data_IF_542863814782
#
_entry.id   IF_542863814782
#
_cell.length_a   1.000
_cell.length_b   1.000
_cell.length_c   1.000
_cell.angle_alpha   90.00
_cell.angle_beta   90.00
_cell.angle_gamma   90.00
#
_symmetry.space_group_name_H-M   'P 1'
#
loop_
_entity.id
_entity.type
_entity.pdbx_description
1 polymer ?
#
# COMPACT_ATOMS: atom_id res chain seq x y z
N UNK A 1 7.80 28.48 5.82
CA UNK A 1 6.52 27.48 6.42
C UNK A 1 7.45 26.42 6.50
N UNK A 2 7.57 25.59 7.43
CA UNK A 2 8.01 24.27 7.80
C UNK A 2 7.18 23.05 6.82
N UNK A 3 7.67 22.62 5.78
CA UNK A 3 6.99 21.31 5.36
C UNK A 3 6.20 20.31 6.09
N UNK A 4 5.39 20.30 6.34
CA UNK A 4 4.49 18.89 7.09
C UNK A 4 4.71 17.54 6.24
N UNK A 5 5.56 16.99 7.82
CA UNK A 5 5.51 15.47 7.11
C UNK A 5 4.16 14.88 6.86
N UNK A 6 4.17 14.14 5.63
CA UNK A 6 3.03 13.77 5.47
C UNK A 6 2.58 12.04 6.17
N UNK A 7 1.74 11.61 6.59
CA UNK A 7 1.01 10.77 7.13
C UNK A 7 0.24 9.81 6.24
N UNK A 8 0.20 8.86 4.92
CA UNK A 8 -0.73 9.02 4.01
C UNK A 8 -1.09 7.29 3.71
N UNK A 9 -2.46 7.21 4.07
CA UNK A 9 -2.81 5.75 4.47
C UNK A 9 -4.10 5.56 3.05
N UNK A 10 -4.07 4.48 2.36
CA UNK A 10 -5.09 3.67 1.63
C UNK A 10 -5.82 3.28 1.83
N UNK A 11 -7.27 4.05 1.56
CA UNK A 11 -8.42 3.07 1.67
C UNK A 11 -9.04 2.69 0.73
N UNK A 12 -9.05 1.30 0.36
CA UNK A 12 -9.34 0.64 -0.91
C UNK A 12 -11.19 0.00 -0.35
N UNK A 13 -12.17 0.54 -1.21
CA UNK A 13 -13.23 0.84 -1.22
C UNK A 13 -13.85 -1.39 -0.88
N UNK A 14 -13.33 -2.10 -1.58
CA UNK A 14 -13.71 -3.27 -1.66
C UNK A 14 -13.04 -3.81 -0.09
N UNK A 15 -12.14 -3.28 0.23
CA UNK A 15 -11.87 -4.09 1.66
C UNK A 15 -13.32 -4.04 2.62
N UNK A 16 -14.65 -2.65 2.38
CA UNK A 16 -15.49 -3.33 3.01
C UNK A 16 -16.12 -4.94 3.20
N UNK A 17 -15.89 -6.06 2.04
CA UNK A 17 -16.35 -7.09 1.42
C UNK A 17 -15.43 -7.98 2.67
N UNK A 18 -15.30 -8.70 1.79
CA UNK A 18 -14.09 -10.07 2.25
C UNK A 18 -13.33 -10.05 3.51
N UNK A 19 -12.58 -8.41 3.32
CA UNK A 19 -11.84 -8.11 4.49
C UNK A 19 -12.39 -7.84 5.54
N UNK A 20 -13.24 -7.19 5.61
CA UNK A 20 -14.59 -7.11 6.74
C UNK A 20 -14.11 -5.72 7.18
N UNK A 21 -12.96 -4.56 6.34
CA UNK A 21 -12.49 -3.36 6.59
C UNK A 21 -13.54 -2.14 6.40
N UNK A 22 -14.03 -1.56 7.21
CA UNK A 22 -14.98 -0.23 7.05
C UNK A 22 -14.39 0.72 7.14
N UNK A 23 -14.57 1.91 6.88
CA UNK A 23 -14.29 3.43 6.97
C UNK A 23 -14.62 3.44 8.47
N UNK A 24 -15.13 3.34 9.74
CA UNK A 24 -15.12 3.17 11.07
C UNK A 24 -13.90 2.52 11.24
N UNK A 25 -13.37 1.46 10.93
CA UNK A 25 -12.08 1.14 11.24
C UNK A 25 -10.81 1.77 10.92
N UNK A 26 -10.54 2.72 10.26
CA UNK A 26 -9.61 3.63 9.83
C UNK A 26 -9.07 4.28 11.17
N UNK A 27 -8.08 4.12 11.43
CA UNK A 27 -6.58 4.80 12.50
C UNK A 27 -6.56 6.57 12.31
N UNK A 28 -7.37 7.36 12.22
CA UNK A 28 -7.22 8.29 11.30
C UNK A 28 -6.38 9.17 12.01
N UNK A 29 -6.24 9.23 13.29
CA UNK A 29 -5.22 10.05 14.33
C UNK A 29 -3.74 9.63 13.66
N UNK A 30 -3.42 8.61 13.49
CA UNK A 30 -2.11 8.23 12.80
C UNK A 30 -2.25 9.10 11.08
N UNK A 31 -2.98 9.53 10.89
CA UNK A 31 -2.56 9.87 9.51
C UNK A 31 -2.73 11.62 9.88
N UNK A 32 -2.21 12.22 8.23
CA UNK A 32 -2.89 13.65 7.99
C UNK A 32 -3.43 13.34 6.53
N UNK A 33 -3.46 12.50 5.83
CA UNK A 33 -3.77 12.45 4.64
C UNK A 33 -4.88 10.74 4.52
N UNK A 34 -5.62 10.67 3.80
CA UNK A 34 -6.89 9.65 3.62
C UNK A 34 -6.34 9.43 1.91
N UNK A 35 -6.33 8.56 1.61
CA UNK A 35 -6.25 8.19 0.10
C UNK A 35 -7.33 7.35 -0.33
N UNK A 36 -8.46 7.63 -1.02
CA UNK A 36 -9.39 6.55 -0.73
C UNK A 36 -9.11 6.20 -2.44
N UNK A 37 -8.96 4.64 -2.59
CA UNK A 37 -9.18 3.82 -3.66
C UNK A 37 -10.77 3.79 -4.08
N UNK A 38 -11.47 3.96 -5.36
CA UNK A 38 -12.67 3.74 -5.89
C UNK A 38 -12.86 2.28 -6.10
N UNK A 39 -14.04 1.86 -5.95
CA UNK A 39 -14.43 0.32 -6.63
C UNK A 39 -15.25 -0.19 -6.92
N UNK A 40 -16.63 0.40 -6.76
CA UNK A 40 -18.34 0.41 -7.05
C UNK A 40 -19.09 1.10 -5.82
N UNK A 41 -20.28 1.77 -6.88
CA UNK A 41 -21.12 2.29 -6.45
C UNK A 41 -21.85 1.97 -5.20
N UNK A 42 -21.72 0.79 -4.64
CA UNK A 42 -22.77 0.35 -3.40
C UNK A 42 -21.28 0.83 -2.28
N UNK A 43 -19.96 0.60 -2.21
CA UNK A 43 -19.34 0.52 -1.52
C UNK A 43 -18.90 2.51 -1.01
N UNK A 44 -18.81 2.56 -2.19
CA UNK A 44 -18.34 4.12 -2.43
C UNK A 44 -19.51 5.24 -2.19
N UNK A 45 -21.00 5.38 -2.23
CA UNK A 45 -21.59 6.40 -2.26
C UNK A 45 -23.17 5.87 -1.70
N UNK A 46 -23.64 4.45 -1.47
CA UNK A 46 -24.59 3.71 -0.99
C UNK A 46 -24.66 3.45 0.33
N UNK A 47 -23.51 2.66 0.63
CA UNK A 47 -23.80 1.59 1.98
C UNK A 47 -23.26 2.62 3.14
N UNK A 48 -24.52 2.75 4.14
CA UNK A 48 -23.94 3.82 5.47
C UNK A 48 -23.17 3.81 6.32
N UNK A 49 -22.65 4.42 6.97
CA UNK A 49 -21.61 4.41 7.86
C UNK A 49 -21.65 5.45 8.97
N UNK A 50 -21.79 5.56 9.97
CA UNK A 50 -21.60 6.41 10.67
C UNK A 50 -23.17 6.88 10.99
N UNK A 51 -23.13 8.38 11.44
CA UNK A 51 -24.36 8.80 11.71
C UNK A 51 -25.33 9.77 10.39
N UNK A 52 -26.02 9.75 10.56
CA UNK A 52 -26.99 10.40 9.34
C UNK A 52 -27.01 11.70 8.85
N UNK A 53 -25.55 12.23 9.19
CA UNK A 53 -25.19 13.50 9.14
C UNK A 53 -24.18 12.85 8.14
N UNK A 54 -23.26 11.97 7.96
CA UNK A 54 -22.37 11.25 6.86
C UNK A 54 -22.59 10.95 5.05
N UNK A 55 -23.10 12.22 5.47
CA UNK A 55 -23.70 12.98 3.44
C UNK A 55 -22.76 14.18 3.20
N UNK A 56 -22.13 14.14 2.01
CA UNK A 56 -21.78 15.31 1.12
C UNK A 56 -22.62 15.47 -0.11
N UNK A 57 -23.35 16.54 0.10
CA UNK A 57 -24.50 16.73 -0.87
C UNK A 57 -25.57 16.15 -1.16
N UNK A 58 -26.14 15.05 -0.19
CA UNK A 58 -26.83 14.32 -0.24
C UNK A 58 -25.98 12.93 -0.39
N UNK A 59 -24.98 12.72 -0.96
CA UNK A 59 -24.40 10.82 -1.09
C UNK A 59 -24.07 10.77 0.27
N UNK A 60 -24.41 9.61 0.49
CA UNK A 60 -23.96 8.67 1.43
C UNK A 60 -22.15 8.25 1.39
N UNK A 61 -22.34 6.90 1.90
CA UNK A 61 -21.34 5.44 1.42
C UNK A 61 -20.00 5.99 2.50
N UNK A 62 -18.95 5.36 1.55
CA UNK A 62 -17.84 5.94 2.22
C UNK A 62 -17.34 7.50 2.02
N UNK A 63 -17.74 7.54 0.80
CA UNK A 63 -17.43 9.20 0.21
C UNK A 63 -18.26 10.23 1.66
N UNK A 64 -19.36 9.89 1.50
CA UNK A 64 -20.28 10.55 2.44
C UNK A 64 -19.48 10.79 3.64
N UNK A 65 -19.49 9.81 4.54
CA UNK A 65 -18.71 9.45 5.75
C UNK A 65 -17.19 9.86 6.20
N UNK A 66 -16.19 10.05 5.05
CA UNK A 66 -15.27 10.78 4.91
C UNK A 66 -15.03 12.06 4.76
N UNK A 67 -16.17 12.99 3.73
CA UNK A 67 -16.29 14.03 3.28
C UNK A 67 -17.73 15.09 3.52
N UNK A 68 -18.33 14.61 4.45
CA UNK A 68 -18.92 15.22 5.02
C UNK A 68 -18.77 16.44 6.11
N UNK A 69 -18.45 17.73 5.92
CA UNK A 69 -18.09 18.76 6.64
C UNK A 69 -18.60 18.63 8.01
N UNK A 70 -19.92 18.73 8.11
CA UNK A 70 -20.84 18.58 9.73
C UNK A 70 -21.00 16.67 10.32
N UNK A 71 -20.24 15.39 9.38
CA UNK A 71 -20.07 14.14 10.03
C UNK A 71 -19.17 14.09 10.66
N UNK A 72 -19.19 12.69 11.02
CA UNK A 72 -18.82 12.34 12.19
C UNK A 72 -17.29 11.72 12.26
N UNK A 73 -17.02 11.66 10.74
CA UNK A 73 -15.55 11.57 11.03
C UNK A 73 -14.62 13.09 10.65
N UNK A 74 -15.04 14.17 9.74
CA UNK A 74 -15.22 15.52 9.65
C UNK A 74 -14.53 15.92 11.27
N UNK A 75 -15.86 15.52 12.61
CA UNK A 75 -16.01 16.52 13.59
C UNK A 75 -15.03 15.71 14.30
N UNK A 76 -14.46 14.85 14.65
CA UNK A 76 -13.35 14.11 15.02
C UNK A 76 -11.66 14.35 14.27
N UNK A 77 -11.83 14.33 13.10
CA UNK A 77 -10.86 14.50 12.86
C UNK A 77 -10.44 15.94 11.33
N UNK A 78 -10.81 17.40 12.33
CA UNK A 78 -10.86 18.20 11.41
C UNK A 78 -9.60 18.58 10.49
N UNK A 79 -8.41 18.02 10.70
CA UNK A 79 -7.04 18.53 10.02
C UNK A 79 -7.02 17.50 8.94
N UNK A 80 -7.49 16.10 9.15
CA UNK A 80 -7.11 14.90 8.00
C UNK A 80 -7.48 15.70 6.61
N UNK A 81 -6.53 15.26 5.68
CA UNK A 81 -7.19 15.82 3.87
C UNK A 81 -7.78 14.04 3.63
N UNK A 82 -8.79 14.43 2.85
CA UNK A 82 -8.87 12.75 1.78
C UNK A 82 -9.00 13.45 0.58
N UNK A 83 -8.38 12.91 0.12
CA UNK A 83 -8.17 12.57 -1.56
C UNK A 83 -8.39 11.64 -2.02
N UNK A 84 -8.82 11.23 -3.56
CA UNK A 84 -9.43 10.90 -4.34
C UNK A 84 -7.73 9.83 -5.34
N UNK A 85 -7.94 8.67 -5.34
CA UNK A 85 -6.96 8.03 -6.20
C UNK A 85 -7.82 7.46 -7.54
N UNK A 86 -7.06 7.89 -8.49
CA UNK A 86 -7.50 7.73 -10.04
C UNK A 86 -6.11 7.12 -10.39
N UNK A 87 -6.79 5.61 -11.12
CA UNK A 87 -5.82 4.76 -11.96
C UNK A 87 -5.71 3.72 -10.95
N UNK A 88 -4.30 2.96 -10.66
CA UNK A 88 -3.72 1.94 -10.39
C UNK A 88 -3.96 1.03 -11.55
N UNK A 89 -3.23 0.09 -10.82
CA UNK A 89 -3.02 -1.21 -11.56
C UNK A 89 -3.84 -1.53 -12.69
N UNK A 90 -5.27 -1.95 -12.28
CA UNK A 90 -5.92 -2.28 -12.90
C UNK A 90 -6.66 -1.21 -14.35
N UNK A 91 -6.79 0.17 -13.68
CA UNK A 91 -7.30 1.31 -14.32
C UNK A 91 -6.16 2.26 -15.21
N UNK A 92 -5.19 2.31 -14.85
CA UNK A 92 -3.91 2.69 -15.80
C UNK A 92 -4.09 2.74 -16.84
N UNK A 93 -4.67 2.22 -17.86
CA UNK A 93 -4.43 1.91 -19.40
C UNK A 93 -5.04 3.08 -19.85
N UNK A 94 -5.86 4.23 -19.61
CA UNK A 94 -5.89 5.02 -20.87
C UNK A 94 -5.62 6.41 -20.41
N UNK A 95 -4.25 5.98 -19.04
CA UNK A 95 -3.95 7.75 -19.05
C UNK A 95 -2.73 7.68 -20.21
N UNK A 96 -2.53 7.33 -20.95
CA UNK A 96 -1.65 7.52 -22.07
C UNK A 96 -2.70 8.24 -23.13
N UNK A 97 -3.55 7.96 -23.13
CA UNK A 97 -4.83 8.77 -23.90
C UNK A 97 -5.15 10.07 -23.90
N UNK A 98 -5.36 9.97 -21.98
CA UNK A 98 -5.51 10.98 -21.56
C UNK A 98 -4.38 12.27 -21.59
N UNK A 99 -2.96 11.84 -21.53
CA UNK A 99 -1.81 12.39 -21.58
C UNK A 99 -1.21 12.98 -23.23
N UNK A 100 -1.84 12.16 -24.16
CA UNK A 100 -1.38 12.54 -25.16
C UNK A 100 -1.59 13.82 -26.00
N UNK A 101 -2.46 14.79 -25.70
CA UNK A 101 -2.89 15.90 -26.05
C UNK A 101 -3.55 16.74 -24.70
N UNK A 102 -3.35 18.24 -25.25
CA UNK A 102 -3.83 19.45 -24.70
C UNK A 102 -5.46 19.19 -24.03
N UNK A 103 -5.78 19.08 -25.21
CA UNK A 103 -7.16 18.66 -25.47
C UNK A 103 -7.72 17.80 -23.95
N UNK A 104 -7.42 16.67 -24.16
CA UNK A 104 -7.30 15.35 -23.46
C UNK A 104 -7.31 15.65 -22.06
N UNK A 105 -5.98 16.44 -21.89
CA UNK A 105 -5.43 16.46 -20.55
C UNK A 105 -6.17 17.75 -19.90
N UNK A 106 -7.16 18.81 -20.42
CA UNK A 106 -7.95 19.92 -20.27
C UNK A 106 -9.46 18.97 -19.93
N UNK A 107 -9.62 17.94 -20.28
CA UNK A 107 -10.94 17.80 -20.10
C UNK A 107 -10.94 16.48 -18.83
N UNK A 108 -9.87 15.65 -18.49
CA UNK A 108 -9.46 15.15 -17.52
C UNK A 108 -9.50 15.91 -16.39
N UNK A 109 -8.38 17.14 -16.64
CA UNK A 109 -8.76 18.61 -15.38
C UNK A 109 -9.51 18.61 -15.23
N UNK A 110 -10.60 19.22 -16.20
CA UNK A 110 -12.28 19.35 -15.61
C UNK A 110 -12.99 18.52 -14.72
N UNK A 111 -12.84 17.01 -15.41
CA UNK A 111 -13.99 16.41 -14.72
C UNK A 111 -13.32 15.91 -13.20
N UNK A 112 -12.16 16.01 -13.07
CA UNK A 112 -11.35 15.36 -11.73
C UNK A 112 -11.38 17.13 -10.68
N UNK A 113 -11.53 18.60 -11.35
CA UNK A 113 -12.08 19.32 -10.25
C UNK A 113 -13.32 19.15 -9.75
N UNK A 114 -14.54 18.97 -11.01
CA UNK A 114 -15.80 18.31 -11.02
C UNK A 114 -16.01 17.55 -9.78
N UNK A 115 -15.24 16.03 -9.62
CA UNK A 115 -15.69 15.03 -9.07
C UNK A 115 -15.51 15.39 -7.42
N UNK A 116 -13.67 16.18 -7.68
CA UNK A 116 -13.09 16.67 -6.28
C UNK A 116 -14.42 17.21 -5.62
N UNK A 117 -14.48 18.57 -6.17
CA UNK A 117 -15.83 19.45 -5.96
C UNK A 117 -17.33 18.76 -4.95
N UNK A 118 -17.50 18.12 -6.34
CA UNK A 118 -19.09 17.72 -5.85
C UNK A 118 -19.08 16.10 -4.66
N UNK A 119 -18.06 15.63 -4.22
CA UNK A 119 -17.63 14.87 -2.95
C UNK A 119 -16.67 15.13 -2.07
N UNK A 120 -16.59 16.76 -2.18
CA UNK A 120 -16.31 17.14 -0.99
C UNK A 120 -14.40 16.80 -0.69
N UNK A 121 -13.40 15.82 -1.30
CA UNK A 121 -12.63 15.50 -1.19
C UNK A 121 -11.20 16.85 -1.22
N UNK A 122 -10.33 17.06 -0.46
CA UNK A 122 -9.45 17.92 -0.23
C UNK A 122 -8.56 17.59 -1.57
N UNK A 123 -8.12 16.77 -2.34
CA UNK A 123 -7.27 16.74 -3.52
C UNK A 123 -7.59 15.44 -4.62
N UNK A 124 -6.56 15.25 -4.98
CA UNK A 124 -6.69 14.40 -6.16
C UNK A 124 -5.32 12.99 -6.31
N UNK A 125 -5.29 12.12 -6.16
CA UNK A 125 -3.74 11.44 -6.43
C UNK A 125 -4.12 10.60 -7.60
N UNK A 126 -2.83 10.47 -8.06
CA UNK A 126 -2.73 9.80 -10.09
C UNK A 126 -2.13 8.79 -9.94
N UNK A 127 -2.31 7.65 -10.09
CA UNK A 127 -1.60 6.44 -10.21
C UNK A 127 -1.83 5.99 -11.45
N UNK A 128 -0.71 6.25 -11.80
CA UNK A 128 -0.82 5.42 -13.38
C UNK A 128 0.63 5.04 -13.47
N UNK A 129 0.07 3.17 -13.84
CA UNK A 129 0.85 2.28 -13.72
C UNK A 129 1.20 1.38 -14.91
N UNK A 130 2.01 1.62 -16.51
CA UNK A 130 3.27 2.45 -15.52
C UNK A 130 2.99 3.36 -16.87
N UNK A 131 3.60 4.76 -17.30
CA UNK A 131 4.20 5.35 -18.33
C UNK A 131 4.63 4.11 -19.10
N UNK A 132 5.06 3.89 -20.59
CA UNK A 132 5.64 2.95 -21.09
C UNK A 132 5.73 1.06 -20.59
N UNK A 133 4.30 1.18 -20.00
CA UNK A 133 3.91 -0.31 -19.87
C UNK A 133 4.71 -1.38 -18.86
N UNK A 134 4.19 -2.04 -18.35
CA UNK A 134 5.03 -3.16 -17.10
C UNK A 134 3.90 -4.28 -16.81
N UNK A 135 4.57 -5.61 -16.78
CA UNK A 135 4.38 -6.72 -15.65
C UNK A 135 5.46 -7.88 -15.70
N UNK A 136 6.97 -7.55 -15.28
CA UNK A 136 8.01 -8.39 -15.96
C UNK A 136 8.65 -8.89 -14.69
N UNK A 137 8.75 -9.63 -14.20
CA UNK A 137 9.81 -10.86 -13.26
C UNK A 137 9.31 -12.13 -13.28
N UNK A 138 10.49 -13.31 -14.01
CA UNK A 138 10.48 -14.20 -13.65
C UNK A 138 11.29 -15.18 -12.62
N UNK A 139 11.56 -13.91 -11.49
CA UNK A 139 12.30 -14.38 -10.40
C UNK A 139 11.75 -13.87 -9.03
N UNK A 140 11.82 -15.05 -7.90
CA UNK A 140 11.31 -14.12 -6.79
C UNK A 140 12.81 -12.94 -6.11
N UNK A 141 11.94 -12.05 -5.92
CA UNK A 141 12.54 -10.80 -5.04
C UNK A 141 11.73 -10.61 -4.19
N UNK A 142 12.21 -9.55 -3.12
CA UNK A 142 11.59 -8.58 -2.06
C UNK A 142 10.74 -7.70 -2.72
N UNK A 143 9.45 -7.70 -1.86
CA UNK A 143 8.21 -7.21 -2.40
C UNK A 143 8.16 -5.29 -2.45
N UNK A 144 9.06 -5.20 -0.92
CA UNK A 144 9.23 -3.84 -0.87
C UNK A 144 10.83 -3.46 0.01
N UNK A 145 12.02 -3.83 -0.75
CA UNK A 145 13.37 -3.91 0.20
C UNK A 145 13.26 -2.63 0.11
N UNK A 146 14.01 -2.31 1.29
CA UNK A 146 14.62 -1.05 1.69
C UNK A 146 16.01 -0.86 0.98
N UNK A 147 16.88 -1.82 1.47
CA UNK A 147 18.50 -1.95 0.32
C UNK A 147 18.85 -2.91 -0.15
N UNK A 148 20.15 -3.15 -1.11
CA UNK A 148 19.48 -4.07 -1.87
C UNK A 148 20.84 -5.51 -1.24
N UNK A 149 20.13 -6.46 -1.46
CA UNK A 149 19.97 -7.67 -1.05
C UNK A 149 22.26 -7.83 -1.00
N UNK A 150 22.69 -8.74 -0.21
CA UNK A 150 23.93 -9.03 -0.34
C UNK A 150 24.38 -9.84 -1.37
N UNK A 151 23.69 -10.50 -1.51
CA UNK A 151 23.91 -11.19 -2.79
C UNK A 151 23.82 -10.44 -4.69
N UNK A 152 23.00 -9.41 -4.33
CA UNK A 152 22.02 -8.44 -5.50
C UNK A 152 20.87 -9.42 -6.11
N UNK A 153 20.37 -10.38 -5.40
CA UNK A 153 19.12 -10.71 -5.88
C UNK A 153 18.02 -10.47 -6.21
N UNK A 154 17.64 -9.07 -5.92
CA UNK A 154 16.66 -8.14 -6.14
C UNK A 154 17.70 -6.84 -7.41
N UNK A 155 17.03 -6.61 -8.34
CA UNK A 155 17.55 -5.25 -9.51
C UNK A 155 17.54 -4.40 -8.54
N UNK A 156 16.40 -3.80 -7.66
CA UNK A 156 16.45 -2.89 -7.45
C UNK A 156 16.12 -2.63 -5.86
N UNK A 157 16.02 -1.26 -4.91
CA UNK A 157 15.65 -0.94 -3.92
C UNK A 157 14.99 0.49 -3.73
N UNK A 158 14.51 0.30 -2.45
CA UNK A 158 13.80 1.94 -2.42
C UNK A 158 14.99 3.04 -1.99
N UNK A 159 15.93 2.42 -1.52
CA UNK A 159 17.15 3.62 -1.16
C UNK A 159 17.63 3.67 -2.58
N UNK A 160 17.76 3.05 -3.45
CA UNK A 160 18.11 3.58 -4.92
C UNK A 160 17.25 4.48 -5.60
N UNK A 161 15.98 4.14 -5.90
CA UNK A 161 15.11 4.91 -6.50
C UNK A 161 14.78 6.59 -5.73
N UNK A 162 14.90 6.50 -4.06
CA UNK A 162 14.38 7.73 -3.72
C UNK A 162 16.45 8.21 -3.92
N UNK A 163 17.05 7.87 -3.81
CA UNK A 163 18.57 8.37 -4.60
C UNK A 163 18.70 9.04 -5.88
N UNK A 164 17.64 8.33 -6.48
CA UNK A 164 17.70 8.75 -8.08
C UNK A 164 16.87 10.28 -8.14
N UNK A 165 15.93 9.89 -7.84
CA UNK A 165 15.34 11.19 -7.30
C UNK A 165 15.83 12.22 -7.07
N UNK A 166 16.41 12.44 -5.59
CA UNK A 166 17.28 13.12 -5.15
C UNK A 166 18.14 13.88 -5.82
N UNK A 167 18.97 13.04 -6.17
CA UNK A 167 19.95 13.44 -7.28
C UNK A 167 19.77 13.95 -8.62
N UNK A 168 18.61 13.41 -8.98
CA UNK A 168 18.21 14.46 -9.95
C UNK A 168 16.96 15.60 -9.76
N UNK A 169 17.04 16.06 -8.81
CA UNK A 169 16.68 17.72 -8.24
C UNK A 169 15.71 17.22 -7.53
N UNK A 170 15.13 16.30 -7.58
CA UNK A 170 13.61 16.36 -6.73
C UNK A 170 13.77 16.86 -4.69
N UNK A 171 12.82 17.44 -4.29
CA UNK A 171 12.69 18.36 -3.28
C UNK A 171 12.74 16.97 -2.45
N UNK A 172 13.38 16.51 -1.06
CA UNK A 172 13.60 15.91 -0.19
C UNK A 172 11.45 16.10 0.28
N UNK A 173 11.63 16.80 1.06
CA UNK A 173 10.20 17.35 1.20
C UNK A 173 9.16 17.33 0.82
N UNK A 174 8.75 16.56 -0.55
CA UNK A 174 7.89 16.54 -1.66
C UNK A 174 7.89 14.63 -2.05
N UNK A 175 9.18 14.23 -1.58
CA UNK A 175 8.97 12.98 -1.35
C UNK A 175 8.39 12.05 -0.62
N UNK A 176 7.19 11.19 -0.82
CA UNK A 176 6.74 10.95 0.04
C UNK A 176 6.76 9.24 -0.03
N UNK A 177 7.59 8.49 1.03
CA UNK A 177 8.07 6.87 1.09
C UNK A 177 6.63 6.08 1.09
N UNK A 178 6.43 5.27 -0.01
CA UNK A 178 5.80 4.08 -0.10
C UNK A 178 5.81 2.91 1.04
N UNK A 179 5.24 2.34 1.59
CA UNK A 179 5.03 1.07 2.39
C UNK A 179 3.97 0.32 2.14
N UNK A 180 4.05 -1.00 2.00
CA UNK A 180 2.96 -2.24 2.00
C UNK A 180 2.92 -2.65 3.05
N UNK A 181 1.53 -2.87 3.93
CA UNK A 181 1.16 -4.36 4.54
C UNK A 181 0.83 -5.19 3.68
N UNK A 182 1.12 -5.84 2.72
CA UNK A 182 1.21 -6.73 2.10
C UNK A 182 2.01 -7.82 1.70
N UNK A 183 1.74 -8.89 1.58
CA UNK A 183 3.15 -9.72 1.49
C UNK A 183 2.84 -10.41 -0.02
N UNK A 184 3.58 -10.84 -0.58
CA UNK A 184 3.89 -11.19 -1.67
C UNK A 184 4.00 -12.94 -1.57
N UNK A 185 3.37 -13.53 -1.98
CA UNK A 185 3.97 -15.05 -2.03
C UNK A 185 3.91 -15.99 -3.35
N UNK A 186 4.72 -16.68 -3.78
CA UNK A 186 5.31 -17.43 -4.39
C UNK A 186 5.21 -18.84 -4.39
N UNK A 187 4.95 -19.92 -5.38
CA UNK A 187 4.85 -21.12 -4.99
C UNK A 187 6.11 -21.99 -6.46
N UNK A 188 6.07 -23.17 -6.37
CA UNK A 188 6.80 -23.85 -6.95
C UNK A 188 8.43 -23.20 -6.97
N UNK A 189 8.88 -22.23 -6.03
CA UNK A 189 10.17 -21.70 -5.44
C UNK A 189 11.28 -22.98 -5.67
N UNK A 190 12.37 -22.73 -6.35
CA UNK A 190 13.38 -23.24 -6.60
C UNK A 190 14.33 -23.76 -5.56
N UNK A 191 15.11 -24.68 -4.89
CA UNK A 191 15.90 -25.39 -4.37
C UNK A 191 17.03 -23.76 -4.37
N UNK A 192 17.04 -23.59 -3.13
CA UNK A 192 18.15 -22.22 -2.87
C UNK A 192 19.42 -23.11 -2.97
N UNK A 193 20.38 -22.41 -3.96
CA UNK A 193 21.90 -22.71 -4.62
C UNK A 193 22.57 -21.81 -4.47
N UNK A 194 23.03 -21.46 -3.42
CA UNK A 194 24.65 -20.30 -3.16
C UNK A 194 24.07 -19.26 -2.51
N UNK A 195 22.87 -18.67 -2.47
CA UNK A 195 22.19 -17.41 -2.12
C UNK A 195 22.60 -17.61 -0.52
N UNK A 196 22.87 -16.47 0.01
CA UNK A 196 22.84 -16.10 1.82
C UNK A 196 21.15 -16.11 2.48
N UNK A 197 19.95 -16.31 1.10
CA UNK A 197 18.68 -15.92 1.99
C UNK A 197 18.47 -17.27 1.24
N UNK A 198 17.38 -18.51 1.74
CA UNK A 198 16.64 -19.25 1.46
C UNK A 198 15.38 -18.60 0.52
N UNK A 199 15.12 -19.07 -0.38
CA UNK A 199 13.67 -19.03 -1.79
C UNK A 199 14.50 -17.57 -2.17
N UNK A 200 14.88 -17.16 -1.96
CA UNK A 200 15.24 -15.28 -2.36
C UNK A 200 16.21 -15.74 -4.02
N UNK A 201 15.67 -14.79 -5.43
CA UNK A 201 16.66 -15.01 -6.28
C UNK A 201 16.49 -16.24 -6.71
N UNK A 202 15.47 -17.28 -6.68
CA UNK A 202 14.84 -18.71 -7.24
C UNK A 202 13.86 -18.13 -8.25
N UNK A 203 13.95 -19.12 -9.36
CA UNK A 203 12.46 -19.16 -10.43
C UNK A 203 11.77 -19.80 -9.39
N UNK A 204 10.41 -19.54 -9.42
CA UNK A 204 9.06 -20.09 -9.25
C UNK A 204 8.24 -20.18 -10.52
N UNK A 205 6.88 -21.19 -9.97
CA UNK A 205 6.28 -20.99 -11.51
C UNK A 205 4.65 -21.11 -10.78
N UNK A 206 4.06 -19.98 -10.35
CA UNK A 206 2.54 -19.45 -10.40
C UNK A 206 2.91 -18.88 -8.23
N UNK A 207 1.83 -19.04 -7.77
CA UNK A 207 1.67 -18.19 -6.34
C UNK A 207 0.72 -19.15 -5.25
N UNK A 208 0.46 -19.01 -4.40
CA UNK A 208 -0.64 -19.56 -3.64
C UNK A 208 -1.92 -18.66 -3.73
N UNK A 209 -2.68 -20.24 -3.74
CA UNK A 209 -4.49 -18.92 -4.13
C UNK A 209 -5.13 -19.03 -3.01
N UNK A 210 -6.05 -18.11 -3.02
CA UNK A 210 -6.74 -17.67 -1.94
C UNK A 210 -7.85 -19.14 -1.06
N UNK A 211 -7.38 -19.38 0.38
CA UNK A 211 -7.66 -20.06 1.07
C UNK A 211 -6.43 -21.75 1.25
N UNK A 212 -5.23 -21.57 0.28
CA UNK A 212 -4.22 -22.64 0.21
C UNK A 212 -3.28 -22.02 1.99
N UNK A 213 -3.32 -20.89 2.03
CA UNK A 213 -2.72 -20.45 3.15
C UNK A 213 -2.94 -19.34 4.18
N UNK A 214 -3.14 -19.43 5.67
CA UNK A 214 -3.95 -18.13 5.94
C UNK A 214 -3.21 -17.24 5.14
N UNK A 215 -4.07 -16.05 5.43
CA UNK A 215 -3.79 -14.62 4.87
C UNK A 215 -3.38 -14.12 3.39
N UNK A 216 -3.90 -15.29 2.47
CA UNK A 216 -4.01 -15.52 1.31
C UNK A 216 -5.39 -14.67 1.20
N UNK A 217 -5.36 -12.97 0.49
CA UNK A 217 -6.41 -12.24 0.31
C UNK A 217 -6.98 -12.11 -1.13
N UNK A 218 -6.00 -12.40 -1.96
CA UNK A 218 -5.74 -12.34 -3.45
C UNK A 218 -5.16 -13.18 -3.64
N UNK A 219 -5.06 -14.16 -5.15
CA UNK A 219 -3.80 -15.32 -5.59
C UNK A 219 -2.16 -14.35 -5.44
N UNK A 220 -1.63 -15.09 -4.38
CA UNK A 220 0.00 -14.27 -4.44
C UNK A 220 -0.08 -13.10 -3.14
N UNK A 221 -1.04 -12.45 -2.91
CA UNK A 221 -1.17 -11.50 -1.49
C UNK A 221 -1.19 -12.21 -0.74
N UNK A 222 -0.99 -11.64 0.38
CA UNK A 222 -0.94 -11.99 1.66
C UNK A 222 -1.30 -10.52 2.28
N UNK A 223 -2.49 -10.48 3.38
CA UNK A 223 -2.80 -9.22 4.18
C UNK A 223 -1.36 -9.75 5.44
N UNK A 224 -0.79 -8.51 5.81
CA UNK A 224 0.12 -8.63 7.42
C UNK A 224 -0.77 -9.59 8.12
N UNK A 225 -2.12 -8.81 8.96
CA UNK A 225 -2.89 -9.31 9.85
C UNK A 225 -2.88 -10.89 9.28
N UNK A 226 -3.04 -11.64 8.25
CA UNK A 226 -2.72 -13.24 7.85
C UNK A 226 -1.67 -13.54 7.94
N UNK A 227 -0.25 -13.20 7.62
CA UNK A 227 0.73 -13.30 7.91
C UNK A 227 0.91 -13.76 9.47
N UNK A 228 0.70 -12.68 10.16
CA UNK A 228 0.74 -13.02 11.40
C UNK A 228 -0.34 -14.10 12.05
N UNK A 229 -1.31 -13.99 11.59
CA UNK A 229 -1.93 -15.48 11.98
C UNK A 229 -1.40 -16.76 11.52
N UNK A 230 -0.50 -16.86 10.57
CA UNK A 230 0.17 -18.02 9.86
C UNK A 230 1.14 -18.25 10.94
N UNK A 231 2.12 -16.87 11.40
CA UNK A 231 3.41 -17.41 12.28
C UNK A 231 2.43 -17.38 14.18
N UNK A 232 1.86 -17.08 14.20
CA UNK A 232 0.83 -18.05 15.80
C UNK A 232 0.06 -19.27 15.41
N UNK A 233 -0.03 -19.50 14.47
CA UNK A 233 -0.45 -20.72 14.40
C UNK A 233 0.54 -22.06 14.23
N UNK A 234 0.09 -23.44 14.29
CA UNK A 234 1.08 -24.30 14.18
C UNK A 234 1.83 -25.21 12.52
N UNK A 235 1.22 -24.35 11.76
CA UNK A 235 1.69 -24.50 10.39
C UNK A 235 2.68 -23.55 10.27
N UNK A 236 3.24 -22.38 11.24
CA UNK A 236 4.47 -21.80 11.58
C UNK A 236 5.41 -22.86 11.56
N UNK A 237 5.59 -23.90 12.33
CA UNK A 237 6.98 -24.91 12.14
C UNK A 237 7.03 -25.69 10.98
N UNK A 238 6.31 -25.02 9.75
CA UNK A 238 6.71 -25.89 8.73
C UNK A 238 7.36 -24.38 7.73
N UNK A 239 7.28 -23.14 8.26
CA UNK A 239 7.91 -22.57 7.26
C UNK A 239 9.39 -21.82 8.26
N UNK A 240 10.03 -21.47 7.67
CA UNK A 240 11.74 -20.73 8.29
C UNK A 240 11.13 -19.82 8.27
N UNK A 241 11.55 -18.70 9.20
CA UNK A 241 11.33 -16.89 9.33
C UNK A 241 12.80 -16.61 9.14
N UNK A 242 12.70 -15.94 8.21
CA UNK A 242 14.10 -15.43 7.59
C UNK A 242 14.11 -13.64 7.82
N UNK A 243 15.05 -13.11 8.56
CA UNK A 243 15.23 -11.76 9.02
C UNK A 243 16.71 -11.61 7.75
N UNK A 244 16.72 -10.75 6.62
CA UNK A 244 17.71 -10.44 5.90
C UNK A 244 18.31 -8.83 6.65
N UNK A 245 19.53 -9.02 7.10
CA UNK A 245 19.49 -7.94 7.77
C UNK A 245 20.31 -6.19 6.80
N UNK A 246 20.80 -7.08 5.78
CA UNK A 246 21.34 -6.18 4.45
C UNK A 246 19.90 -5.91 3.47
N UNK A 247 18.94 -5.55 3.10
CA UNK A 247 17.74 -5.85 2.68
C UNK A 247 16.87 -4.70 3.57
N UNK A 248 17.30 -5.27 4.83
CA UNK A 248 15.82 -5.01 6.16
C UNK A 248 14.76 -6.01 5.81
N UNK A 249 14.53 -6.68 5.18
CA UNK A 249 13.08 -7.53 4.63
C UNK A 249 13.00 -8.69 5.17
N UNK A 250 12.02 -9.09 6.02
CA UNK A 250 11.45 -10.21 6.33
C UNK A 250 11.01 -11.24 5.24
N UNK A 251 11.02 -12.67 4.69
CA UNK A 251 10.84 -13.48 4.72
C UNK A 251 10.47 -15.25 5.08
N UNK A 252 9.70 -15.56 4.79
CA UNK A 252 8.98 -16.72 5.47
C UNK A 252 9.50 -18.08 4.12
N UNK A 253 10.02 -18.88 4.08
CA UNK A 253 10.07 -20.21 3.21
C UNK A 253 10.21 -21.72 3.89
N UNK A 254 9.20 -22.12 3.12
CA UNK A 254 8.79 -23.98 2.88
C UNK A 254 9.36 -24.18 1.58
N UNK A 255 10.39 -25.40 2.44
CA UNK A 255 11.17 -26.04 1.10
C UNK A 255 10.65 -26.89 0.70
N UNK A 256 9.74 -27.81 1.35
CA UNK A 256 8.98 -29.03 1.13
C UNK A 256 7.96 -28.71 0.42
N UNK A 257 7.09 -27.68 0.72
CA UNK A 257 5.99 -27.15 -0.03
C UNK A 257 6.66 -26.32 -1.44
N UNK A 258 7.60 -26.09 -1.37
CA UNK A 258 8.22 -24.73 -2.10
C UNK A 258 7.81 -23.45 -2.42
N UNK A 259 7.76 -22.98 -1.38
CA UNK A 259 6.50 -21.72 -0.60
C UNK A 259 7.70 -21.01 -0.69
N UNK A 260 6.98 -19.39 -0.80
CA UNK A 260 8.28 -18.52 -0.30
C UNK A 260 7.50 -17.22 -0.51
N UNK A 261 7.41 -16.56 0.82
CA UNK A 261 6.66 -15.44 1.46
C UNK A 261 7.38 -14.09 1.78
N UNK A 262 7.42 -13.31 0.89
CA UNK A 262 7.60 -11.71 1.47
C UNK A 262 6.68 -10.87 2.03
N UNK A 263 7.16 -9.77 2.96
CA UNK A 263 5.86 -9.01 3.71
C UNK A 263 7.01 -8.22 4.41
N UNK A 264 5.95 -7.57 5.00
CA UNK A 264 6.75 -5.98 6.28
C UNK A 264 6.66 -6.61 7.55
N UNK A 265 7.08 -6.36 8.41
CA UNK A 265 7.11 -7.01 9.61
C UNK A 265 7.45 -5.84 10.79
N UNK A 266 7.43 -5.52 12.08
CA UNK A 266 7.74 -4.54 12.89
C UNK A 266 8.96 -3.71 12.52
N UNK A 267 9.97 -4.58 12.76
CA UNK A 267 11.45 -4.15 12.26
C UNK A 267 11.46 -3.29 11.06
N UNK A 268 11.80 -4.50 9.89
CA UNK A 268 11.48 -3.75 8.49
C UNK A 268 10.67 -2.19 8.33
N UNK A 269 9.72 -2.02 9.16
CA UNK A 269 8.82 -0.60 9.11
C UNK A 269 9.52 0.34 10.43
N UNK A 270 9.94 -0.28 11.20
CA UNK A 270 11.37 0.51 12.34
C UNK A 270 12.40 1.58 11.10
N UNK A 271 13.04 0.42 10.40
CA UNK A 271 14.28 0.34 9.51
C UNK A 271 13.29 1.66 8.62
N UNK A 272 12.70 1.47 7.77
CA UNK A 272 11.65 2.47 6.87
C UNK A 272 11.68 3.64 7.64
N UNK A 273 11.09 3.69 8.81
CA UNK A 273 10.71 4.94 9.35
C UNK A 273 12.01 5.72 9.83
N UNK A 274 13.39 5.26 10.19
CA UNK A 274 14.13 5.72 10.91
C UNK A 274 14.96 5.78 9.25
N UNK A 275 15.12 5.43 8.00
CA UNK A 275 14.94 5.81 6.49
C UNK A 275 14.72 7.19 6.57
N UNK A 276 13.33 7.28 6.82
CA UNK A 276 13.00 8.38 6.06
C UNK A 276 13.01 10.18 6.65
N UNK A 277 13.18 9.38 8.00
CA UNK A 277 13.67 10.59 8.97
C UNK A 277 14.68 11.12 8.56
N UNK A 278 16.14 9.85 8.75
CA UNK A 278 17.43 10.27 8.07
C UNK A 278 17.55 11.06 7.14
N UNK A 279 16.61 10.94 6.10
CA UNK A 279 16.90 11.28 4.66
C UNK A 279 16.06 12.44 4.53
N UNK A 280 15.24 12.70 5.84
CA UNK A 280 14.68 14.06 5.35
C UNK A 280 13.74 14.15 4.28
N UNK A 281 12.85 12.56 4.41
CA UNK A 281 11.69 13.11 3.26
C UNK A 281 10.40 13.45 3.53
N UNK A 282 9.48 13.82 2.94
CA UNK A 282 8.18 14.75 2.58
C UNK A 282 7.40 13.44 4.16
N UNK A 283 7.73 12.06 4.19
CA UNK A 283 6.84 11.59 5.12
C UNK A 283 6.70 9.86 4.53
N UNK A 284 5.72 9.54 5.25
CA UNK A 284 5.26 7.84 3.97
C UNK A 284 3.43 7.86 3.68
N UNK A 285 3.52 6.92 3.11
CA UNK A 285 2.54 6.57 2.16
C UNK A 285 2.02 4.77 2.55
N UNK A 286 0.92 4.82 3.21
CA UNK A 286 0.56 2.93 3.45
C UNK A 286 -0.21 2.51 2.50
N UNK A 287 0.14 1.54 1.72
CA UNK A 287 -1.08 0.75 1.12
C UNK A 287 -1.45 -1.36 1.56
N UNK A 288 -2.07 -1.46 1.77
CA UNK A 288 -3.28 -0.87 2.79
C UNK A 288 -4.00 -0.96 3.80
N UNK A 289 -4.53 0.23 4.19
CA UNK A 289 -4.90 -0.01 5.70
C UNK A 289 -6.21 -1.46 6.05
N UNK A 290 -6.42 -2.08 5.16
CA UNK A 290 -7.36 -3.03 5.42
C UNK A 290 -6.26 -4.46 5.60
N UNK A 291 -5.16 -4.19 5.34
CA UNK A 291 -4.03 -5.41 5.26
C UNK A 291 -3.11 -5.62 7.14
N UNK A 292 -3.25 -4.32 7.39
CA UNK A 292 -2.98 -4.19 9.30
C UNK A 292 -4.32 -3.79 10.08
N UNK A 293 -5.19 -4.79 9.51
CA UNK A 293 -6.38 -4.72 10.49
C UNK A 293 -6.22 -4.45 11.98
N UNK A 294 -5.03 -5.12 12.60
CA UNK A 294 -4.56 -4.79 13.97
C UNK A 294 -3.86 -3.68 14.48
N UNK A 295 -4.08 -2.51 13.61
CA UNK A 295 -2.90 -1.61 13.34
C UNK A 295 -1.49 -1.52 13.81
N UNK A 296 -0.94 -2.71 13.97
CA UNK A 296 0.03 -3.14 14.42
C UNK A 296 1.44 -2.21 13.88
N UNK A 297 1.57 -2.23 12.83
CA UNK A 297 2.17 -2.02 11.83
C UNK A 297 2.09 -0.03 11.29
N UNK A 298 1.30 0.16 11.49
CA UNK A 298 0.44 1.40 11.97
C UNK A 298 0.96 2.39 13.12
N UNK A 299 1.13 1.78 14.28
CA UNK A 299 1.31 2.00 15.37
C UNK A 299 3.02 1.94 15.36
N UNK A 300 3.44 0.59 14.61
CA UNK A 300 4.80 1.40 14.59
C UNK A 300 5.58 2.74 13.72
N UNK A 301 5.03 3.00 12.80
CA UNK A 301 4.98 3.89 11.88
C UNK A 301 4.85 5.79 12.65
N UNK A 302 3.50 5.50 13.03
CA UNK A 302 2.99 6.51 13.47
C UNK A 302 4.13 6.99 15.18
N UNK A 303 4.63 6.09 15.89
CA UNK A 303 5.29 6.53 17.23
C UNK A 303 6.46 7.47 17.09
N UNK A 304 6.37 8.30 17.72
CA UNK A 304 7.99 9.65 18.17
C UNK A 304 9.00 8.72 18.16
#
# INVERSE_FOLDING_TARGET
MTCEYKRVGYFASWGIYGRNYLPTNVPAKNFTHLIYALGDSWADIEKPYGDANDKYNGVGGAFGYFNSRNGSFRRENPSIKTMIAIGGWSWSKDFSIVASTKENRKRFIDSVVQFVTNYGFDGVDIDWEYPGGGAWSSTTQYNSNLFIDKDKSCETSSDQIISYYINNGADRSKLVFGITFSGKGFSNVGLTRGGSVSGLGEAFSGVPSVGELPGVIENGIFSYTGINELLLSDKSNEFQYIWDDYSKSPSLYNSGKKVWITFENCNSIYAKRNYINEQKLGGYMVWDLSQDSSNELVGKLSSP
#
